data_IF_712118356910
#
_entry.id   IF_712118356910
#
_cell.length_a   1.000
_cell.length_b   1.000
_cell.length_c   1.000
_cell.angle_alpha   90.00
_cell.angle_beta   90.00
_cell.angle_gamma   90.00
#
_symmetry.space_group_name_H-M   'P 1'
#
loop_
_entity.id
_entity.type
_entity.pdbx_description
1 polymer ?
#
# COMPACT_ATOMS: atom_id res chain seq x y z
N UNK A 1 11.14 -15.88 -2.83
CA UNK A 1 10.36 -14.98 -2.13
C UNK A 1 11.18 -13.48 -1.59
N UNK A 2 10.84 -12.89 -1.74
CA UNK A 2 11.36 -11.43 -0.88
C UNK A 2 11.68 -11.23 0.19
N UNK A 3 13.26 -11.01 1.06
CA UNK A 3 12.52 -11.00 2.70
C UNK A 3 12.03 -9.94 2.66
N UNK A 4 11.62 -9.60 3.89
CA UNK A 4 10.79 -8.28 4.92
C UNK A 4 11.57 -7.32 4.44
N UNK A 5 12.91 -6.77 4.12
CA UNK A 5 13.72 -5.99 4.05
C UNK A 5 13.32 -5.74 2.53
N UNK A 6 13.26 -6.44 1.68
CA UNK A 6 13.67 -6.48 0.40
C UNK A 6 12.00 -5.82 0.18
N UNK A 7 10.91 -6.46 0.55
CA UNK A 7 9.85 -5.81 0.17
C UNK A 7 9.49 -4.69 0.70
N UNK A 8 10.09 -4.15 1.81
CA UNK A 8 10.03 -2.65 2.10
C UNK A 8 10.43 -1.84 1.17
N UNK A 9 11.78 -1.98 0.81
CA UNK A 9 12.02 -1.76 -0.41
C UNK A 9 11.91 -1.38 -1.48
N UNK A 10 11.26 -2.45 -2.02
CA UNK A 10 10.31 -2.54 -3.09
C UNK A 10 9.50 -1.92 -3.32
N UNK A 11 8.84 -1.97 -2.53
CA UNK A 11 6.86 -1.03 -2.32
C UNK A 11 7.74 0.54 -2.68
N UNK A 12 8.60 0.44 -1.53
CA UNK A 12 9.09 2.23 -1.15
C UNK A 12 9.44 2.74 -2.90
N UNK A 13 10.20 1.57 -3.55
CA UNK A 13 10.57 2.45 -4.89
C UNK A 13 9.15 2.25 -6.05
N UNK A 14 8.11 1.26 -5.60
CA UNK A 14 7.17 1.42 -6.47
C UNK A 14 6.39 2.46 -6.38
N UNK A 15 6.25 2.90 -5.30
CA UNK A 15 5.30 4.42 -4.77
C UNK A 15 6.70 5.58 -5.27
N UNK A 16 7.90 5.26 -5.15
CA UNK A 16 8.68 6.55 -6.12
C UNK A 16 8.07 7.10 -7.61
N UNK A 17 8.39 5.20 -8.20
CA UNK A 17 8.34 5.38 -9.89
C UNK A 17 6.80 5.74 -9.99
N UNK A 18 5.50 5.26 -9.19
CA UNK A 18 4.11 5.95 -9.45
C UNK A 18 4.02 7.09 -9.07
N UNK A 19 4.85 8.42 -8.23
CA UNK A 19 4.81 9.08 -7.74
C UNK A 19 5.36 10.18 -9.46
N UNK A 20 6.25 9.55 -9.75
CA UNK A 20 7.21 10.36 -10.82
C UNK A 20 6.31 10.53 -11.71
N UNK A 21 6.38 9.44 -12.62
CA UNK A 21 4.85 9.03 -13.81
C UNK A 21 3.92 9.96 -13.77
N UNK A 22 3.49 10.20 -12.60
CA UNK A 22 2.69 11.37 -12.34
C UNK A 22 2.93 13.17 -12.04
N UNK A 23 3.98 13.10 -12.18
CA UNK A 23 4.90 13.87 -11.86
C UNK A 23 5.03 15.05 -10.80
N UNK A 24 4.45 14.25 -9.56
CA UNK A 24 4.47 15.00 -8.68
C UNK A 24 5.80 14.81 -7.62
N UNK A 25 6.13 16.30 -6.68
CA UNK A 25 7.30 15.74 -5.66
C UNK A 25 6.54 14.91 -4.38
N UNK A 26 7.69 14.73 -3.63
CA UNK A 26 7.25 14.18 -2.61
C UNK A 26 6.23 14.68 -1.02
N UNK A 27 6.74 16.23 -1.77
CA UNK A 27 5.72 16.88 -0.55
C UNK A 27 4.37 17.18 -0.92
N UNK A 28 4.11 17.07 -2.54
CA UNK A 28 2.66 16.93 -3.21
C UNK A 28 1.79 15.67 -2.96
N UNK A 29 2.74 14.69 -2.82
CA UNK A 29 2.06 13.53 -2.91
C UNK A 29 1.74 13.15 -1.08
N UNK A 30 2.38 13.63 -0.03
CA UNK A 30 2.32 13.71 1.31
C UNK A 30 1.31 14.96 1.73
N UNK A 31 0.64 15.95 0.99
CA UNK A 31 -0.10 16.19 1.30
C UNK A 31 -1.33 15.71 0.78
N UNK A 32 -0.99 15.02 -0.81
CA UNK A 32 -2.52 14.51 -1.05
C UNK A 32 -2.93 13.64 -0.27
N UNK A 33 -1.55 12.29 0.31
CA UNK A 33 -2.19 11.33 1.33
C UNK A 33 -2.55 11.53 2.22
N UNK A 34 -2.55 12.74 2.53
CA UNK A 34 -2.01 12.92 4.42
C UNK A 34 -1.39 12.56 5.23
N UNK A 35 -0.23 12.23 4.40
CA UNK A 35 1.06 11.32 5.45
C UNK A 35 2.30 12.16 5.55
N UNK A 36 2.77 12.17 6.37
CA UNK A 36 3.78 12.88 6.83
C UNK A 36 4.93 13.10 6.13
N UNK A 37 5.41 14.29 5.30
CA UNK A 37 6.39 14.13 4.79
C UNK A 37 7.88 13.37 4.54
N UNK A 38 8.36 13.63 6.44
CA UNK A 38 9.70 12.87 6.81
C UNK A 38 9.27 11.35 7.00
N UNK A 39 7.97 10.78 6.93
CA UNK A 39 7.31 9.26 6.67
C UNK A 39 7.63 9.07 5.43
N UNK A 40 6.32 9.75 4.33
CA UNK A 40 6.83 9.41 3.04
C UNK A 40 8.19 9.25 2.77
N UNK A 41 9.55 9.99 3.02
CA UNK A 41 10.62 9.91 2.53
C UNK A 41 10.72 8.78 2.79
N UNK A 42 10.97 8.20 4.46
CA UNK A 42 11.56 7.05 4.81
C UNK A 42 10.68 6.08 4.59
N UNK A 43 9.60 6.06 4.15
CA UNK A 43 9.11 4.65 2.89
C UNK A 43 9.34 4.88 1.57
N UNK A 44 9.22 5.61 0.84
CA UNK A 44 9.59 5.68 -0.35
C UNK A 44 11.72 5.11 -0.35
N UNK A 45 12.60 5.24 0.42
CA UNK A 45 13.35 4.93 0.72
C UNK A 45 13.85 3.84 1.23
N UNK A 46 12.52 3.27 1.85
CA UNK A 46 12.74 1.60 2.35
C UNK A 46 12.84 1.74 3.77
N UNK A 47 13.45 2.59 4.23
CA UNK A 47 13.96 2.62 5.60
C UNK A 47 12.44 2.67 6.79
N UNK A 48 11.42 2.31 6.39
CA UNK A 48 9.80 2.09 7.53
C UNK A 48 9.40 1.25 6.35
N UNK A 49 8.79 0.29 7.33
CA UNK A 49 7.71 -0.29 7.01
C UNK A 49 6.09 0.25 7.06
N UNK A 50 5.72 0.62 6.14
CA UNK A 50 4.50 1.16 6.12
C UNK A 50 3.32 0.63 6.34
N UNK A 51 2.39 0.93 7.05
CA UNK A 51 1.11 0.41 7.50
C UNK A 51 0.17 -0.23 6.04
N UNK A 52 -0.95 -0.91 6.53
CA UNK A 52 -1.55 -1.10 5.38
C UNK A 52 -2.41 -0.21 4.96
N UNK A 53 -3.30 0.51 6.12
CA UNK A 53 -3.66 2.10 6.07
C UNK A 53 -2.93 3.12 5.15
N UNK A 54 -1.84 3.39 5.52
CA UNK A 54 -0.91 4.31 5.35
C UNK A 54 -0.50 4.10 3.90
N UNK A 55 -0.45 2.86 3.62
CA UNK A 55 -0.39 2.53 2.11
C UNK A 55 -1.71 2.94 0.91
N UNK A 56 -2.54 2.34 1.39
CA UNK A 56 -4.15 2.88 1.29
C UNK A 56 -3.87 4.29 0.58
N UNK A 57 -3.83 5.21 2.12
CA UNK A 57 -3.86 6.71 1.61
C UNK A 57 -2.84 6.80 0.69
N UNK A 58 -1.81 6.01 0.71
CA UNK A 58 -1.09 6.55 -0.16
C UNK A 58 -1.04 6.38 -1.87
N UNK A 59 -1.71 5.04 -1.86
CA UNK A 59 -2.53 4.73 -3.47
C UNK A 59 -3.57 5.78 -3.65
N UNK A 60 -4.24 6.02 -2.66
CA UNK A 60 -5.37 7.24 -2.96
C UNK A 60 -4.72 8.45 -3.66
N UNK A 61 -3.68 9.10 -2.40
CA UNK A 61 -3.16 10.11 -3.62
C UNK A 61 -2.19 9.75 -4.50
N UNK A 62 -2.24 8.99 -4.82
CA UNK A 62 -1.29 8.15 -6.01
C UNK A 62 -2.64 8.18 -7.53
N UNK A 63 -3.66 8.15 -6.71
CA UNK A 63 -4.96 7.97 -7.78
C UNK A 63 -4.91 6.56 -8.58
N UNK A 64 -4.49 5.26 -7.78
CA UNK A 64 -3.73 4.18 -8.19
C UNK A 64 -4.40 3.03 -7.31
N UNK A 65 -5.18 1.70 -7.23
CA UNK A 65 -5.04 0.84 -6.49
C UNK A 65 -3.75 0.86 -5.42
N UNK A 66 -4.10 -0.32 -4.46
CA UNK A 66 -2.93 -0.43 -3.43
C UNK A 66 -2.78 -1.95 -3.95
N UNK A 67 -2.96 -2.85 -4.86
CA UNK A 67 -2.39 -3.85 -5.09
C UNK A 67 -1.45 -3.65 -6.30
N UNK A 68 -1.54 -2.46 -7.15
CA UNK A 68 -0.21 -2.07 -8.11
C UNK A 68 1.10 -1.45 -6.76
N UNK A 69 0.57 -0.89 -5.70
CA UNK A 69 1.73 -1.04 -5.05
C UNK A 69 2.34 -1.81 -3.88
N UNK A 70 1.21 -2.87 -3.72
CA UNK A 70 1.99 -4.53 -3.04
C UNK A 70 2.88 -5.07 -4.55
N UNK A 71 2.15 -5.02 -5.76
CA UNK A 71 2.76 -6.06 -6.57
C UNK A 71 3.92 -5.47 -7.66
N UNK A 72 5.33 -5.40 -6.44
CA UNK A 72 6.36 -4.46 -7.02
C UNK A 72 6.95 -5.25 -7.60
N UNK A 73 7.22 -6.42 -8.35
CA UNK A 73 8.25 -7.07 -9.13
C UNK A 73 7.59 -7.14 -10.44
N UNK A 74 6.61 -6.67 -10.26
CA UNK A 74 5.87 -6.29 -11.84
C UNK A 74 5.85 -5.04 -12.78
N UNK A 75 5.95 -5.28 -14.03
CA UNK A 75 6.49 -3.63 -14.55
C UNK A 75 5.04 -3.34 -14.75
N UNK A 76 5.23 -1.59 -14.51
CA UNK A 76 3.78 -0.58 -14.55
C UNK A 76 2.65 -0.82 -16.05
N UNK A 77 3.07 -0.93 -17.10
CA UNK A 77 2.54 -0.81 -18.34
C UNK A 77 2.18 -2.09 -18.41
N UNK A 78 2.03 -3.15 -17.90
CA UNK A 78 1.16 -4.27 -18.03
C UNK A 78 0.04 -4.06 -18.05
N UNK A 79 -1.17 -4.85 -19.47
CA UNK A 79 -2.31 -5.07 -19.39
C UNK A 79 -3.36 -4.92 -18.09
N UNK A 80 -2.62 -5.78 -17.10
CA UNK A 80 -3.99 -6.33 -15.67
C UNK A 80 -3.40 -4.89 -14.89
N UNK A 81 -2.63 -3.76 -15.02
CA UNK A 81 -2.97 -2.54 -14.65
C UNK A 81 -3.80 -1.62 -15.19
N UNK A 82 -4.06 -1.79 -16.40
CA UNK A 82 -4.95 -0.62 -17.08
C UNK A 82 -5.98 -0.11 -16.68
N UNK A 83 -6.58 -1.13 -15.95
CA UNK A 83 -8.30 -0.23 -15.34
C UNK A 83 -8.04 -0.03 -13.62
N UNK A 84 -6.63 -0.09 -13.55
CA UNK A 84 -6.36 -0.21 -11.67
C UNK A 84 -5.59 1.20 -11.83
N UNK A 85 -4.83 2.04 -12.55
CA UNK A 85 -4.53 3.38 -12.81
C UNK A 85 -5.27 4.39 -12.95
N UNK A 86 -5.83 4.98 -12.57
CA UNK A 86 -6.70 6.20 -12.68
C UNK A 86 -5.99 7.13 -14.09
N UNK A 87 -6.81 7.29 -15.10
CA UNK A 87 -5.61 8.44 -16.15
C UNK A 87 -5.66 9.64 -15.01
N UNK A 88 -3.92 10.04 -15.34
CA UNK A 88 -3.59 11.55 -14.94
C UNK A 88 -4.59 12.25 -15.05
N UNK A 89 -4.57 13.51 -14.16
CA UNK A 89 -6.28 14.40 -14.74
C UNK A 89 -5.36 14.92 -15.69
N UNK A 90 -5.90 15.64 -16.79
CA UNK A 90 -5.67 16.50 -17.71
C UNK A 90 -5.51 18.34 -17.16
N UNK A 91 -4.78 18.33 -16.49
CA UNK A 91 -3.74 19.68 -15.84
C UNK A 91 -2.99 19.47 -16.53
N UNK A 92 -2.70 20.68 -17.09
CA UNK A 92 -0.62 21.12 -17.73
C UNK A 92 -0.11 20.66 -16.73
N UNK A 93 0.95 19.88 -17.35
CA UNK A 93 2.08 19.38 -16.78
C UNK A 93 3.12 20.21 -16.55
N UNK A 94 3.24 21.03 -16.14
CA UNK A 94 4.54 22.31 -16.56
C UNK A 94 6.17 21.22 -16.25
N UNK A 95 6.94 21.27 -17.18
CA UNK A 95 7.60 20.34 -17.19
C UNK A 95 8.64 20.98 -15.96
N UNK A 96 9.09 19.47 -15.35
CA UNK A 96 10.64 20.00 -14.33
C UNK A 96 11.47 20.35 -15.11
N UNK A 97 11.68 22.00 -14.67
CA UNK A 97 12.90 22.60 -15.74
C UNK A 97 14.22 21.79 -14.73
N UNK A 98 15.08 21.33 -16.11
CA UNK A 98 16.17 20.53 -15.43
C UNK A 98 17.21 21.83 -14.35
N UNK A 99 17.38 20.55 -13.03
CA UNK A 99 18.45 21.10 -11.83
C UNK A 99 17.73 20.78 -10.18
N UNK A 100 17.76 19.27 -10.22
CA UNK A 100 17.74 19.03 -9.18
C UNK A 100 19.31 19.06 -7.95
N UNK A 101 19.29 19.95 -7.09
CA UNK A 101 20.20 19.92 -6.29
C UNK A 101 19.51 20.32 -5.01
N UNK A 102 18.33 18.99 -4.54
CA UNK A 102 17.82 19.04 -3.21
C UNK A 102 17.65 20.41 -2.63
N UNK A 103 15.97 20.89 -3.13
CA UNK A 103 15.21 22.30 -2.25
C UNK A 103 16.33 23.26 -2.14
N UNK A 104 16.31 24.06 -2.68
CA UNK A 104 17.49 25.08 -2.51
C UNK A 104 16.73 26.18 -2.39
N UNK A 105 16.28 26.49 -1.11
CA UNK A 105 15.80 27.79 -0.09
C UNK A 105 14.93 28.50 -0.58
N UNK A 106 13.17 27.86 0.00
CA UNK A 106 13.23 29.29 0.37
C UNK A 106 13.07 29.46 1.59
N UNK A 107 13.00 31.01 3.05
CA UNK A 107 12.46 31.00 3.94
C UNK A 107 11.25 31.17 4.25
N UNK A 108 9.93 30.61 5.68
CA UNK A 108 9.32 31.77 5.79
C UNK A 108 8.45 30.23 6.88
N UNK A 109 8.86 29.66 7.68
CA UNK A 109 8.19 30.85 8.83
C UNK A 109 6.65 31.48 8.80
N UNK A 110 6.03 30.67 8.58
CA UNK A 110 4.57 30.72 8.51
C UNK A 110 3.42 30.40 7.68
N UNK A 111 3.01 28.73 8.05
CA UNK A 111 1.77 28.47 7.80
C UNK A 111 1.67 27.33 8.87
N UNK A 112 1.27 27.76 10.09
CA UNK A 112 0.16 27.15 10.89
C UNK A 112 -1.48 28.05 10.03
N UNK A 113 -2.07 27.40 9.94
CA UNK A 113 -3.54 27.65 9.62
C UNK A 113 -4.18 27.49 7.79
N UNK A 114 -4.96 26.55 7.68
CA UNK A 114 -5.66 26.36 6.21
C UNK A 114 -4.35 25.83 5.26
N UNK A 115 -4.83 24.41 4.85
CA UNK A 115 -6.31 23.59 4.40
C UNK A 115 -6.23 22.11 4.56
N UNK A 116 -7.66 21.71 5.13
CA UNK A 116 -7.57 20.32 4.31
C UNK A 116 -7.00 19.19 4.09
N UNK A 117 -6.13 18.65 5.11
CA UNK A 117 -5.71 17.54 5.28
C UNK A 117 -7.19 16.37 4.86
N UNK A 118 -7.61 16.06 3.95
CA UNK A 118 -8.35 14.93 4.02
C UNK A 118 -8.31 13.89 4.73
N UNK A 119 -9.23 14.40 5.96
CA UNK A 119 -9.58 12.45 6.66
C UNK A 119 -9.93 11.67 6.27
N UNK A 120 -9.11 10.72 6.21
CA UNK A 120 -9.64 9.01 6.24
C UNK A 120 -10.28 9.05 6.96
N UNK A 121 -11.95 9.09 6.32
CA UNK A 121 -12.44 8.59 8.10
C UNK A 121 -12.69 7.07 8.68
N UNK A 122 -12.67 6.82 9.30
CA UNK A 122 -12.87 5.90 10.71
C UNK A 122 -13.11 5.19 9.59
N UNK A 123 -14.56 5.32 8.97
CA UNK A 123 -15.40 4.54 8.05
C UNK A 123 -14.33 3.64 6.68
N UNK A 124 -13.58 4.30 6.05
CA UNK A 124 -12.96 4.01 4.89
C UNK A 124 -11.91 2.88 6.10
N UNK A 125 -11.49 3.37 6.49
CA UNK A 125 -10.16 2.64 7.51
C UNK A 125 -10.75 1.72 7.69
N UNK A 126 -12.00 1.19 8.21
CA UNK A 126 -12.82 0.26 8.71
C UNK A 126 -13.05 -0.60 7.68
N UNK A 127 -13.53 -0.07 6.79
CA UNK A 127 -14.29 -0.96 5.10
C UNK A 127 -12.82 -1.65 4.94
N UNK A 128 -11.44 -0.85 4.63
CA UNK A 128 -10.63 -1.51 4.36
C UNK A 128 -9.83 -2.87 5.13
N UNK A 129 -10.25 -2.80 6.86
CA UNK A 129 -10.07 -3.74 7.20
C UNK A 129 -10.44 -5.06 7.18
N UNK A 130 -11.91 -5.10 6.95
CA UNK A 130 -12.65 -5.47 7.00
C UNK A 130 -12.48 -6.64 5.82
N UNK A 131 -12.87 -5.96 4.88
CA UNK A 131 -12.26 -6.63 3.20
C UNK A 131 -10.93 -7.19 3.23
N UNK A 132 -9.69 -6.89 3.59
CA UNK A 132 -8.30 -7.22 3.68
C UNK A 132 -8.89 -8.55 4.98
N UNK A 133 -9.76 -8.34 6.06
CA UNK A 133 -9.74 -9.92 7.10
C UNK A 133 -10.68 -11.07 5.94
N UNK A 134 -11.81 -10.37 5.01
CA UNK A 134 -12.60 -11.03 3.97
C UNK A 134 -11.79 -12.08 3.22
N UNK A 135 -11.03 -11.29 3.04
CA UNK A 135 -10.49 -11.48 1.90
C UNK A 135 -8.96 -12.99 2.24
N UNK A 136 -8.28 -12.52 3.59
CA UNK A 136 -7.93 -13.67 4.25
C UNK A 136 -8.39 -15.03 4.32
N UNK A 137 -9.88 -14.75 5.15
CA UNK A 137 -10.52 -15.67 5.66
C UNK A 137 -11.00 -16.64 4.00
N UNK A 138 -10.95 -16.20 2.98
CA UNK A 138 -11.53 -16.99 1.92
C UNK A 138 -10.31 -17.73 0.85
N UNK A 139 -9.19 -16.85 1.16
CA UNK A 139 -8.31 -17.53 0.08
C UNK A 139 -7.07 -18.62 1.49
N UNK A 140 -7.23 -18.26 2.99
CA UNK A 140 -7.39 -19.22 4.29
C UNK A 140 -8.31 -20.89 3.99
N UNK A 141 -9.47 -20.78 3.50
CA UNK A 141 -10.37 -21.54 3.15
C UNK A 141 -10.33 -22.31 2.17
N UNK A 142 -10.02 -21.70 1.20
CA UNK A 142 -9.73 -22.34 -0.56
C UNK A 142 -8.14 -23.19 -0.29
N UNK A 143 -7.67 -23.14 1.10
CA UNK A 143 -6.64 -23.88 0.89
C UNK A 143 -6.52 -25.30 1.89
N UNK A 144 -8.03 -25.17 2.26
CA UNK A 144 -8.11 -26.10 3.47
C UNK A 144 -7.89 -25.83 5.02
N UNK A 145 -7.05 -24.65 5.33
CA UNK A 145 -6.73 -24.64 6.13
C UNK A 145 -7.36 -24.00 7.62
N UNK A 146 -7.60 -24.63 8.97
CA UNK A 146 -7.69 -23.72 9.51
C UNK A 146 -7.37 -22.39 10.15
N UNK A 147 -8.10 -21.65 11.14
CA UNK A 147 -7.34 -20.58 11.52
C UNK A 147 -5.92 -20.36 12.72
N UNK A 148 -6.25 -22.16 13.34
CA UNK A 148 -5.06 -22.62 14.35
C UNK A 148 -3.68 -22.79 13.00
N UNK A 149 -4.12 -23.77 12.13
CA UNK A 149 -3.08 -24.21 11.40
C UNK A 149 -2.35 -22.90 10.59
N UNK A 150 -3.10 -22.07 10.08
CA UNK A 150 -2.14 -20.65 9.62
C UNK A 150 -1.77 -19.65 10.95
N UNK A 151 -2.28 -19.96 12.16
CA UNK A 151 -1.54 -19.16 13.43
C UNK A 151 -0.40 -20.26 13.49
N UNK A 152 -0.34 -21.77 13.99
CA UNK A 152 1.13 -22.37 13.18
C UNK A 152 2.36 -22.15 12.81
N UNK A 153 1.39 -21.90 11.71
CA UNK A 153 2.67 -21.71 10.60
C UNK A 153 3.31 -20.03 10.44
N UNK A 154 2.45 -19.02 11.13
CA UNK A 154 2.84 -18.05 11.47
C UNK A 154 3.54 -17.74 12.90
N UNK A 155 3.32 -18.96 13.68
CA UNK A 155 4.34 -18.94 14.81
C UNK A 155 3.58 -17.48 15.43
N UNK A 156 2.21 -17.72 15.43
CA UNK A 156 1.24 -16.48 16.38
C UNK A 156 0.06 -17.19 16.49
N UNK A 157 -0.88 -16.57 17.48
CA UNK A 157 -2.22 -17.39 18.37
C UNK A 157 -3.63 -16.90 17.57
N UNK A 158 -3.95 -17.66 17.16
CA UNK A 158 -5.53 -17.95 16.32
C UNK A 158 -6.35 -16.92 16.56
N UNK A 159 -6.16 -16.41 17.98
CA UNK A 159 -6.73 -15.30 17.98
C UNK A 159 -6.06 -14.04 17.11
N UNK A 160 -5.06 -13.69 17.21
CA UNK A 160 -4.50 -12.94 16.06
C UNK A 160 -4.86 -13.38 14.92
N UNK A 161 -5.03 -14.23 14.26
CA UNK A 161 -5.22 -14.66 12.69
C UNK A 161 -7.24 -14.29 12.84
N UNK A 162 -7.62 -14.65 13.89
CA UNK A 162 -8.92 -14.08 14.46
C UNK A 162 -9.73 -12.68 13.76
N UNK A 163 -8.76 -12.14 14.77
CA UNK A 163 -8.43 -10.39 14.33
C UNK A 163 -8.25 -10.03 13.20
N UNK A 164 -7.18 -10.34 12.51
CA UNK A 164 -7.17 -9.88 11.23
C UNK A 164 -7.99 -10.10 10.36
N UNK A 165 -8.77 -11.75 10.21
CA UNK A 165 -9.76 -11.91 9.52
C UNK A 165 -11.35 -11.60 10.16
N UNK A 166 -11.17 -10.96 11.13
CA UNK A 166 -12.74 -10.28 11.26
C UNK A 166 -13.07 -8.54 11.09
N UNK A 167 -11.86 -8.23 10.46
CA UNK A 167 -11.58 -6.48 10.61
C UNK A 167 -11.00 -5.70 11.33
N UNK A 168 -10.94 -6.60 12.70
CA UNK A 168 -10.75 -5.65 14.29
C UNK A 168 -9.11 -5.15 13.90
N UNK A 169 -8.35 -6.07 13.47
CA UNK A 169 -7.38 -5.18 13.38
C UNK A 169 -6.59 -5.62 11.91
N UNK A 170 -5.75 -4.75 11.49
CA UNK A 170 -5.00 -4.92 9.73
C UNK A 170 -3.61 -5.33 10.31
N UNK A 171 -3.08 -6.73 9.52
CA UNK A 171 -1.82 -6.89 9.34
C UNK A 171 -0.86 -6.15 8.84
N UNK A 172 0.23 -6.03 9.27
CA UNK A 172 1.38 -5.18 8.43
C UNK A 172 1.76 -5.38 7.24
N UNK A 173 2.36 -5.14 6.44
CA UNK A 173 3.34 -5.27 4.94
C UNK A 173 4.13 -6.63 5.22
N UNK A 174 4.86 -6.24 5.92
CA UNK A 174 5.85 -7.30 6.80
C UNK A 174 4.98 -8.67 6.68
N UNK A 175 3.56 -8.88 7.75
CA UNK A 175 2.60 -10.17 8.03
C UNK A 175 1.78 -10.11 7.18
N UNK A 176 1.40 -9.33 6.35
CA UNK A 176 1.00 -9.70 4.96
C UNK A 176 2.20 -10.77 3.84
N UNK A 177 3.09 -10.33 3.66
CA UNK A 177 4.01 -11.22 3.13
C UNK A 177 4.11 -12.86 3.75
N UNK A 178 3.91 -12.63 5.29
CA UNK A 178 4.27 -14.10 5.54
C UNK A 178 3.05 -14.81 5.25
N UNK A 179 1.68 -14.11 5.47
CA UNK A 179 0.08 -14.99 4.97
C UNK A 179 0.38 -15.07 3.36
N UNK A 180 1.16 -14.67 2.69
CA UNK A 180 1.10 -14.69 1.26
C UNK A 180 1.89 -15.79 1.15
N UNK A 181 3.31 -16.12 1.67
CA UNK A 181 4.30 -17.29 2.04
C UNK A 181 2.58 -18.43 2.44
N UNK A 182 2.30 -18.89 4.00
CA UNK A 182 1.61 -19.63 3.81
C UNK A 182 0.45 -20.33 3.16
N UNK A 183 -0.21 -19.05 2.30
CA UNK A 183 -1.28 -18.95 1.66
C UNK A 183 -0.87 -19.88 0.08
N UNK A 184 0.46 -19.73 0.06
CA UNK A 184 1.08 -19.87 -1.37
C UNK A 184 0.26 -18.82 -2.78
N UNK A 185 0.34 -17.52 -2.26
CA UNK A 185 -0.38 -16.93 -3.55
C UNK A 185 0.52 -15.59 -3.14
N UNK A 186 0.62 -15.19 -4.68
CA UNK A 186 1.49 -14.14 -4.62
C UNK A 186 0.80 -12.74 -3.70
N UNK A 187 1.37 -12.28 -3.01
CA UNK A 187 0.91 -11.11 -1.85
C UNK A 187 0.05 -9.97 -2.42
N UNK A 188 -0.06 -9.72 -3.33
CA UNK A 188 -1.29 -8.80 -4.49
C UNK A 188 -2.41 -9.55 -4.09
N UNK A 189 -2.71 -10.54 -4.38
CA UNK A 189 -3.70 -11.64 -4.33
C UNK A 189 -4.38 -11.40 -3.11
N UNK A 190 -3.53 -10.86 -2.17
CA UNK A 190 -4.63 -10.80 -0.62
C UNK A 190 -5.37 -9.26 -0.74
N UNK A 191 -5.21 -8.47 -1.85
CA UNK A 191 -6.03 -7.29 -2.22
C UNK A 191 -6.74 -7.24 -3.37
N UNK A 192 -6.76 -8.26 -4.12
CA UNK A 192 -7.96 -8.78 -4.77
C UNK A 192 -9.31 -8.62 -4.29
N UNK A 193 -10.23 -7.61 -3.97
CA UNK A 193 -11.44 -8.10 -2.99
C UNK A 193 -12.68 -8.37 -3.57
N UNK A 194 -12.74 -7.77 -5.14
CA UNK A 194 -13.96 -8.19 -6.27
C UNK A 194 -14.09 -9.36 -6.91
N UNK A 195 -12.75 -10.66 -6.68
CA UNK A 195 -12.43 -11.35 -7.81
C UNK A 195 -12.56 -12.77 -6.67
N UNK A 196 -13.02 -13.84 -7.54
CA UNK A 196 -13.04 -15.17 -7.18
C UNK A 196 -11.66 -15.42 -6.63
N UNK A 197 -11.97 -15.87 -5.53
CA UNK A 197 -10.41 -16.83 -5.18
C UNK A 197 -9.87 -18.06 -6.12
N UNK A 198 -8.90 -17.88 -7.04
CA UNK A 198 -8.30 -18.77 -7.57
C UNK A 198 -7.05 -19.51 -6.72
N UNK A 199 -7.44 -21.09 -6.58
CA UNK A 199 -6.64 -21.75 -6.14
C UNK A 199 -5.89 -22.23 -7.52
N UNK A 200 -4.39 -21.67 -7.44
CA UNK A 200 -3.49 -22.61 -8.11
C UNK A 200 -3.19 -24.03 -7.62
N UNK A 201 -3.67 -24.50 -8.70
CA UNK A 201 -3.98 -26.08 -8.36
C UNK A 201 -2.15 -26.90 -8.48
#
# INVERSE_FOLDING_TARGET
MPTPTHLIRAVGRRICTLRELRGLTQRQLSERAGVGYAELSKIENGQRAASLITLDAIARGLQSSLTVLLDHELPLDLPRYRGCLEPAPRGRARPARRGDPRDQRHPDRSLRDAVGGQMTSDTDTDALKVRVGARLRALRRARDLSQRDVASLLNTDAAEVSRHESGARCPSVPLLARYAEVLEVPIYELLRFDEPVVTLG
#
